data_IF_232408155302
#
_entry.id   IF_232408155302
#
_cell.length_a   1.000
_cell.length_b   1.000
_cell.length_c   1.000
_cell.angle_alpha   90.00
_cell.angle_beta   90.00
_cell.angle_gamma   90.00
#
_symmetry.space_group_name_H-M   'P 1'
#
loop_
_entity.id
_entity.type
_entity.pdbx_description
1 polymer ?
#
# COMPACT_ATOMS: atom_id res chain seq x y z
N UNK A 1 -12.93 22.30 -2.28
CA UNK A 1 -13.68 21.51 -2.83
C UNK A 1 -12.62 20.29 -3.61
N UNK A 2 -11.87 19.10 -2.99
CA UNK A 2 -11.21 18.22 -3.64
C UNK A 2 -11.84 17.45 -4.73
N UNK A 3 -11.24 17.76 -6.08
CA UNK A 3 -11.52 17.52 -7.21
C UNK A 3 -10.75 16.34 -7.05
N UNK A 4 -10.98 14.85 -7.38
CA UNK A 4 -10.96 13.40 -7.39
C UNK A 4 -10.46 14.19 -9.02
N UNK A 5 -8.97 13.28 -9.12
CA UNK A 5 -7.86 13.23 -10.34
C UNK A 5 -7.96 11.98 -11.18
N UNK A 6 -7.59 11.73 -12.30
CA UNK A 6 -6.95 10.69 -12.71
C UNK A 6 -5.89 10.59 -12.35
N UNK A 7 -5.70 9.39 -12.24
CA UNK A 7 -4.19 8.78 -11.69
C UNK A 7 -3.44 8.54 -12.98
N UNK A 8 -1.76 8.83 -12.58
CA UNK A 8 -1.37 8.61 -13.80
C UNK A 8 -0.14 7.63 -13.41
N UNK A 9 0.30 6.35 -14.19
CA UNK A 9 0.97 5.77 -13.87
C UNK A 9 1.15 4.49 -15.21
N UNK A 10 1.87 3.54 -14.63
CA UNK A 10 2.51 2.79 -15.71
C UNK A 10 2.04 1.46 -15.69
N UNK A 11 2.12 0.65 -16.76
CA UNK A 11 1.56 -0.10 -16.97
C UNK A 11 2.50 -1.27 -17.54
N UNK A 12 2.55 -2.85 -16.50
CA UNK A 12 3.70 -3.91 -16.99
C UNK A 12 2.82 -4.91 -17.59
N UNK A 13 3.75 -5.99 -17.97
CA UNK A 13 3.59 -7.23 -18.47
C UNK A 13 4.13 -8.19 -17.48
N UNK A 14 3.68 -8.79 -16.29
CA UNK A 14 4.56 -9.47 -14.83
C UNK A 14 4.03 -11.28 -15.86
N UNK A 15 5.02 -12.16 -15.31
CA UNK A 15 4.71 -13.49 -15.06
C UNK A 15 3.54 -13.73 -13.83
N UNK A 16 3.29 -14.98 -13.70
CA UNK A 16 2.79 -15.30 -12.39
C UNK A 16 3.56 -15.02 -11.41
N UNK A 17 4.57 -15.43 -11.21
CA UNK A 17 5.85 -15.68 -10.64
C UNK A 17 5.30 -13.82 -9.39
N UNK A 18 6.19 -13.39 -10.50
CA UNK A 18 5.97 -12.06 -10.31
C UNK A 18 4.83 -11.30 -9.75
N UNK A 19 3.68 -11.73 -10.02
CA UNK A 19 2.23 -11.18 -9.59
C UNK A 19 1.78 -12.13 -8.13
N UNK A 20 2.83 -12.80 -7.81
CA UNK A 20 2.25 -13.61 -6.59
C UNK A 20 3.58 -13.08 -5.76
N UNK A 21 4.91 -12.45 -6.20
CA UNK A 21 5.74 -11.58 -5.19
C UNK A 21 5.24 -10.21 -4.89
N UNK A 22 3.95 -9.53 -5.60
CA UNK A 22 3.45 -8.65 -5.73
C UNK A 22 2.11 -8.65 -4.44
N UNK A 23 1.69 -9.44 -4.42
CA UNK A 23 0.41 -10.02 -3.71
C UNK A 23 0.88 -10.20 -2.40
N UNK A 24 2.46 -10.74 -1.99
CA UNK A 24 2.97 -10.88 -0.73
C UNK A 24 3.30 -9.34 -0.35
N UNK A 25 4.03 -8.69 -1.23
CA UNK A 25 4.62 -7.09 -0.88
C UNK A 25 3.29 -6.53 -0.86
N UNK A 26 2.24 -5.98 -1.30
CA UNK A 26 0.82 -5.30 -0.81
C UNK A 26 0.17 -6.21 0.00
N UNK A 27 0.23 -7.12 1.05
CA UNK A 27 -0.43 -8.15 1.75
C UNK A 27 -1.47 -8.23 1.43
N UNK A 28 -1.81 -8.81 -0.28
CA UNK A 28 -3.40 -8.97 -0.27
C UNK A 28 -3.53 -10.21 0.28
N UNK A 29 -4.94 -10.86 0.90
CA UNK A 29 -5.59 -9.42 0.49
C UNK A 29 -6.19 -9.33 2.02
N UNK A 30 -4.92 -9.18 2.84
CA UNK A 30 -5.52 -8.38 4.10
C UNK A 30 -5.52 -7.04 4.72
N UNK A 31 -4.40 -6.50 3.53
CA UNK A 31 -4.37 -4.93 3.56
C UNK A 31 -4.89 -4.29 2.66
N UNK A 32 -4.10 -4.60 1.09
CA UNK A 32 -4.58 -4.17 -0.13
C UNK A 32 -5.22 -5.13 -1.13
N UNK A 33 -6.24 -5.02 -1.91
CA UNK A 33 -7.28 -5.58 -2.85
C UNK A 33 -6.15 -5.04 -3.62
N UNK A 34 -6.52 -6.72 -4.71
CA UNK A 34 -6.28 -6.83 -6.06
C UNK A 34 -7.58 -6.71 -7.39
N UNK A 35 -7.62 -5.49 -7.88
CA UNK A 35 -8.45 -5.61 -8.86
C UNK A 35 -8.12 -5.88 -10.38
N UNK A 36 -8.93 -5.75 -11.08
CA UNK A 36 -8.53 -5.69 -12.47
C UNK A 36 -9.75 -4.11 -13.00
N UNK A 37 -8.72 -3.27 -13.41
CA UNK A 37 -9.59 -2.19 -13.67
C UNK A 37 -8.53 -1.41 -14.92
N UNK A 38 -9.52 -0.98 -15.64
CA UNK A 38 -9.30 -0.31 -17.16
C UNK A 38 -8.82 1.03 -17.40
N UNK A 39 -7.79 0.57 -17.75
CA UNK A 39 -6.60 2.09 -17.65
C UNK A 39 -6.31 2.37 -19.50
N UNK A 40 -6.52 3.85 -19.52
CA UNK A 40 -6.44 4.58 -20.79
C UNK A 40 -5.24 4.77 -20.69
N UNK A 41 -4.42 4.52 -22.22
CA UNK A 41 -3.17 4.16 -22.41
C UNK A 41 -2.91 5.92 -23.42
N UNK A 42 -2.20 6.24 -22.63
CA UNK A 42 -1.56 7.69 -22.48
C UNK A 42 -1.14 7.98 -24.09
N UNK A 43 -1.80 8.94 -25.09
CA UNK A 43 -1.24 9.03 -26.17
C UNK A 43 -1.63 7.95 -27.75
N UNK A 44 -2.71 6.99 -26.90
CA UNK A 44 -3.03 5.89 -27.57
C UNK A 44 -4.81 6.30 -27.42
N UNK A 45 -5.43 5.88 -28.40
CA UNK A 45 -6.98 6.20 -27.72
C UNK A 45 -8.05 4.50 -27.68
N UNK A 46 -6.99 4.13 -27.00
CA UNK A 46 -6.54 2.48 -26.25
C UNK A 46 -7.01 2.00 -24.87
N UNK A 47 -7.87 1.24 -24.53
CA UNK A 47 -8.12 0.49 -22.96
C UNK A 47 -7.12 -0.46 -23.11
N UNK A 48 -6.87 -0.71 -21.61
CA UNK A 48 -6.46 -1.86 -21.31
C UNK A 48 -6.86 -2.50 -20.01
N UNK A 49 -7.28 -4.02 -19.94
CA UNK A 49 -7.06 -3.68 -18.36
C UNK A 49 -6.14 -4.61 -17.61
N UNK A 50 -5.38 -4.14 -16.42
CA UNK A 50 -4.66 -4.25 -15.83
C UNK A 50 -5.29 -4.26 -14.35
N UNK A 51 -3.84 -5.47 -13.60
CA UNK A 51 -4.61 -5.47 -11.93
C UNK A 51 -3.65 -4.36 -11.49
N UNK A 52 -4.38 -3.56 -10.39
CA UNK A 52 -4.29 -2.86 -9.67
C UNK A 52 -4.32 -3.07 -8.05
N UNK A 53 -3.74 -2.62 -6.65
CA UNK A 53 -3.47 -2.33 -5.71
C UNK A 53 -4.55 -1.35 -4.92
N UNK A 54 -5.62 -2.00 -4.25
CA UNK A 54 -6.67 -0.78 -3.81
C UNK A 54 -6.82 -1.03 -2.69
N UNK A 55 -6.93 0.16 -1.64
CA UNK A 55 -7.35 0.16 -0.15
C UNK A 55 -8.98 0.41 0.12
N UNK A 56 -9.56 -0.43 -0.18
CA UNK A 56 -10.82 -0.75 -0.42
C UNK A 56 -12.16 -0.66 1.09
N UNK A 57 -11.24 -0.17 1.97
CA UNK A 57 -11.30 -0.59 3.58
C UNK A 57 -10.55 0.68 4.15
N UNK A 58 -10.72 1.91 4.36
CA UNK A 58 -9.89 2.56 4.69
C UNK A 58 -10.72 3.69 6.41
N UNK A 59 -9.89 3.54 7.50
CA UNK A 59 -10.11 4.58 8.06
C UNK A 59 -10.59 6.30 7.78
N UNK A 60 -11.77 6.56 7.95
CA UNK A 60 -12.12 7.96 7.36
C UNK A 60 -11.21 9.10 7.14
N UNK A 61 -10.49 8.81 8.94
CA UNK A 61 -9.58 10.15 9.38
C UNK A 61 -8.15 10.02 8.68
N UNK A 62 -7.72 8.85 7.48
CA UNK A 62 -6.80 8.92 6.68
C UNK A 62 -7.40 10.40 5.75
N UNK A 63 -8.51 10.46 5.57
CA UNK A 63 -8.29 11.80 4.49
C UNK A 63 -8.69 12.97 4.97
N UNK A 64 -8.90 13.04 6.47
CA UNK A 64 -8.88 13.92 7.00
C UNK A 64 -7.25 14.48 7.69
N UNK A 65 -6.33 13.61 7.56
CA UNK A 65 -5.15 13.99 7.90
C UNK A 65 -4.40 14.04 6.62
N UNK A 66 -4.86 13.62 5.30
CA UNK A 66 -4.41 13.46 3.93
C UNK A 66 -4.19 15.23 3.13
N UNK A 67 -2.75 14.70 2.77
CA UNK A 67 -2.69 16.54 1.60
C UNK A 67 -3.39 16.40 0.20
N UNK A 68 -3.70 16.84 -0.74
CA UNK A 68 -4.29 17.26 -1.81
C UNK A 68 -4.29 15.57 -2.53
N UNK A 69 -5.43 15.71 -3.33
CA UNK A 69 -5.56 15.01 -3.98
C UNK A 69 -4.77 14.63 -4.95
N UNK A 70 -3.68 13.91 -5.25
CA UNK A 70 -2.30 13.67 -6.38
C UNK A 70 -3.21 12.52 -7.61
N UNK A 71 -2.18 13.88 -8.88
CA UNK A 71 -2.86 13.19 -10.57
C UNK A 71 -1.64 12.13 -10.11
N UNK A 72 -0.13 12.19 -10.00
CA UNK A 72 0.90 11.05 -9.76
C UNK A 72 1.65 11.37 -8.40
N UNK A 73 1.88 9.98 -8.02
CA UNK A 73 3.11 10.34 -6.95
C UNK A 73 4.47 9.88 -7.38
N UNK A 74 5.08 10.71 -6.28
CA UNK A 74 6.78 10.70 -6.20
C UNK A 74 7.00 10.94 -4.86
N UNK A 75 7.95 9.70 -4.27
CA UNK A 75 8.34 9.52 -2.85
C UNK A 75 8.87 11.44 -2.47
N UNK A 76 9.62 11.64 -3.53
CA UNK A 76 10.13 13.17 -3.11
C UNK A 76 9.85 14.32 -3.55
N UNK A 77 8.40 14.27 -3.38
CA UNK A 77 7.55 15.12 -3.83
C UNK A 77 7.19 16.40 -2.87
N UNK A 78 6.65 17.54 -3.43
CA UNK A 78 6.00 18.53 -2.91
C UNK A 78 5.47 18.49 -1.56
N UNK A 79 4.94 17.53 -1.33
CA UNK A 79 4.09 16.91 -0.34
C UNK A 79 5.12 16.39 1.37
N UNK A 80 6.37 16.71 0.84
CA UNK A 80 7.07 16.53 1.76
C UNK A 80 7.48 15.38 2.82
N UNK A 81 6.70 14.13 2.35
CA UNK A 81 6.45 13.31 2.54
C UNK A 81 7.26 11.49 2.39
N UNK A 82 8.60 11.40 2.77
CA UNK A 82 9.58 10.76 1.77
C UNK A 82 8.97 9.19 2.23
N UNK A 83 8.55 8.00 1.58
CA UNK A 83 8.51 7.11 1.65
C UNK A 83 9.39 6.30 2.41
N UNK A 84 9.19 5.67 3.80
CA UNK A 84 10.29 5.24 4.21
C UNK A 84 9.98 3.55 4.24
N UNK A 85 11.33 3.26 4.36
CA UNK A 85 11.77 1.67 3.75
C UNK A 85 10.79 0.60 4.41
N UNK A 86 10.37 -0.13 4.28
CA UNK A 86 9.50 -1.12 4.90
C UNK A 86 10.33 -1.79 5.76
N UNK A 87 11.57 -2.42 6.06
CA UNK A 87 11.98 -2.41 6.97
C UNK A 87 12.78 -1.76 8.40
N UNK A 88 13.13 -0.57 8.33
CA UNK A 88 12.66 0.34 8.96
C UNK A 88 11.66 0.69 9.46
N UNK A 89 10.87 0.69 9.05
CA UNK A 89 9.32 0.65 9.72
C UNK A 89 8.88 -0.91 10.36
N UNK A 90 9.24 -1.94 9.76
CA UNK A 90 8.78 -2.75 10.33
C UNK A 90 9.53 -2.80 11.65
N UNK A 91 10.85 -2.94 11.88
CA UNK A 91 11.50 -2.45 13.04
C UNK A 91 11.13 -1.92 14.17
N UNK A 92 10.69 -0.59 13.73
CA UNK A 92 9.84 0.37 14.59
C UNK A 92 8.46 -0.32 15.05
N UNK A 93 7.48 -0.52 14.32
CA UNK A 93 6.39 -1.36 14.38
C UNK A 93 6.69 -2.64 15.62
N UNK A 94 7.97 -3.33 15.54
CA UNK A 94 7.88 -4.57 16.66
C UNK A 94 8.86 -4.20 17.52
N UNK A 95 9.33 -2.76 17.86
CA UNK A 95 9.93 -2.27 18.80
C UNK A 95 9.26 -1.21 19.39
N UNK A 96 7.96 -1.13 19.43
CA UNK A 96 7.05 -0.05 19.80
C UNK A 96 6.30 -0.48 21.32
N UNK A 97 6.72 0.06 22.24
CA UNK A 97 5.80 -0.49 23.22
C UNK A 97 4.80 0.09 23.63
N UNK A 98 4.47 1.25 22.71
CA UNK A 98 3.24 1.91 22.83
C UNK A 98 2.45 1.29 22.02
N UNK A 99 3.12 0.24 21.11
CA UNK A 99 1.95 -0.69 20.17
C UNK A 99 1.45 -0.34 18.95
N UNK A 100 2.28 0.60 18.50
CA UNK A 100 1.92 0.79 16.98
C UNK A 100 1.41 -0.28 16.14
N UNK A 101 -0.22 0.25 15.41
CA UNK A 101 -1.20 -1.21 14.74
C UNK A 101 -1.15 -0.55 13.12
N UNK A 102 -0.50 -0.68 12.81
CA UNK A 102 -0.83 -0.66 10.67
C UNK A 102 -2.28 -0.48 10.71
N UNK A 103 -2.81 -1.64 10.58
CA UNK A 103 -3.74 -2.27 10.13
C UNK A 103 -5.27 -1.78 10.96
N UNK A 104 -4.49 -1.31 12.22
CA UNK A 104 -5.80 -0.25 13.08
C UNK A 104 -6.00 1.08 12.60
N UNK A 105 -4.89 1.72 11.98
CA UNK A 105 -5.03 2.79 11.24
C UNK A 105 -4.96 3.08 10.02
N UNK A 106 -4.85 2.32 9.55
CA UNK A 106 -5.37 1.71 7.95
C UNK A 106 -7.01 1.31 8.02
N UNK A 107 -7.06 0.11 8.20
CA UNK A 107 -8.36 -0.21 8.15
C UNK A 107 -9.66 0.26 9.42
N UNK A 108 -9.18 1.25 10.73
CA UNK A 108 -10.01 1.84 11.48
C UNK A 108 -11.08 0.61 11.84
N UNK A 109 -12.51 1.14 12.21
CA UNK A 109 -13.60 0.55 12.63
C UNK A 109 -13.67 -1.17 11.63
N UNK A 110 -13.11 -1.57 10.61
CA UNK A 110 -13.35 -2.53 9.60
C UNK A 110 -12.35 -4.15 9.91
N UNK A 111 -11.95 -3.75 11.05
CA UNK A 111 -12.03 -4.82 12.01
C UNK A 111 -11.29 -5.04 13.40
N UNK A 112 -11.15 -6.39 14.16
CA UNK A 112 -11.49 -5.92 15.37
C UNK A 112 -9.76 -5.64 16.06
N UNK A 113 -9.38 -5.32 16.82
CA UNK A 113 -8.11 -4.42 17.40
C UNK A 113 -7.47 -5.70 17.45
N UNK A 114 -8.29 -6.75 17.89
CA UNK A 114 -6.99 -8.17 18.25
C UNK A 114 -6.90 -8.70 16.58
N UNK A 115 -7.30 -8.51 15.78
CA UNK A 115 -6.78 -9.12 14.47
C UNK A 115 -6.05 -8.28 13.80
N UNK A 116 -6.09 -6.30 14.22
CA UNK A 116 -5.49 -6.11 13.58
C UNK A 116 -3.88 -6.04 13.86
N UNK A 117 -3.74 -6.26 15.42
CA UNK A 117 -2.90 -6.15 16.25
C UNK A 117 -1.73 -7.03 15.73
N UNK A 118 -2.62 -8.03 15.38
CA UNK A 118 -1.62 -9.74 15.26
C UNK A 118 -1.22 -9.84 13.37
N UNK A 119 -2.31 -9.11 12.75
CA UNK A 119 -2.14 -8.98 11.04
C UNK A 119 -0.84 -7.85 11.00
N UNK A 120 -0.87 -7.09 11.93
CA UNK A 120 0.26 -6.02 12.06
C UNK A 120 1.64 -6.18 12.80
N UNK A 121 1.72 -7.12 13.49
CA UNK A 121 3.07 -7.99 13.42
C UNK A 121 3.74 -9.32 12.81
N UNK A 122 2.32 -9.49 11.70
CA UNK A 122 3.00 -10.72 10.87
C UNK A 122 3.35 -9.91 9.59
N UNK A 123 2.69 -8.79 9.14
CA UNK A 123 3.40 -8.24 8.39
C UNK A 123 4.59 -7.10 8.62
N UNK A 124 5.16 -6.77 9.82
CA UNK A 124 6.40 -6.09 10.07
C UNK A 124 7.39 -7.53 10.46
N UNK A 125 6.72 -8.71 10.42
CA UNK A 125 8.14 -9.73 10.84
C UNK A 125 8.32 -10.16 9.44
N UNK A 126 7.29 -9.86 8.33
CA UNK A 126 7.46 -10.76 7.18
C UNK A 126 8.29 -9.36 6.64
N UNK A 127 8.28 -8.35 6.54
CA UNK A 127 8.99 -7.21 5.72
C UNK A 127 9.93 -7.25 6.41
N UNK A 128 10.60 -7.82 7.31
CA UNK A 128 11.72 -7.86 8.45
C UNK A 128 12.49 -8.97 7.62
N UNK A 129 11.85 -10.08 7.30
CA UNK A 129 12.69 -11.57 7.47
C UNK A 129 13.10 -10.90 5.88
N UNK A 130 12.15 -10.64 4.80
CA UNK A 130 12.47 -10.25 3.31
C UNK A 130 13.53 -9.50 3.12
N UNK A 131 13.86 -8.25 3.95
CA UNK A 131 15.25 -7.50 3.80
C UNK A 131 16.44 -8.31 4.39
N UNK A 132 16.73 -8.88 5.11
CA UNK A 132 17.64 -9.71 5.55
C UNK A 132 17.90 -10.65 4.68
N UNK A 133 16.94 -11.41 4.13
CA UNK A 133 16.93 -12.64 2.85
C UNK A 133 18.12 -11.85 1.58
N UNK A 134 17.48 -10.40 1.34
CA UNK A 134 18.22 -9.57 0.27
C UNK A 134 19.75 -9.44 0.36
N UNK A 135 20.34 -9.58 1.95
CA UNK A 135 21.62 -9.10 2.09
C UNK A 135 22.64 -10.23 2.44
N UNK A 136 22.04 -11.51 1.92
CA UNK A 136 23.19 -12.63 1.89
C UNK A 136 23.42 -12.85 0.03
#
# INVERSE_FOLDING_TARGET
>A
MNLIKRIEGEVYEVDQEKLMILDDLEAYPTLYDRKVEMIELKGRNEHVEAYMYLLRKWNEKIFEGATEMLESYTSLGPHGRPYVDRYLRASQMLDDKEGYDLYSEVLGQHATQLQTRLLTKQKAQHDLNDSTAKQL
#
